data_IF_908632836045
#
_entry.id   IF_908632836045
#
_cell.length_a   1.000
_cell.length_b   1.000
_cell.length_c   1.000
_cell.angle_alpha   90.00
_cell.angle_beta   90.00
_cell.angle_gamma   90.00
#
_symmetry.space_group_name_H-M   'P 1'
#
loop_
_entity.id
_entity.type
_entity.pdbx_description
1 polymer ?
#
# COMPACT_ATOMS: atom_id res chain seq x y z
N UNK A 1 -67.97 35.28 5.56
CA UNK A 1 -68.36 33.74 5.98
C UNK A 1 -69.03 33.72 5.08
N UNK A 2 -69.46 32.13 5.29
CA UNK A 2 -70.03 30.83 4.54
C UNK A 2 -69.65 29.91 3.63
N UNK A 3 -69.06 28.84 3.16
CA UNK A 3 -69.35 27.89 4.61
C UNK A 3 -68.69 26.99 3.90
N UNK A 4 -67.74 25.81 4.94
CA UNK A 4 -67.18 24.80 4.59
C UNK A 4 -67.35 23.68 5.28
N UNK A 5 -68.34 22.87 4.53
CA UNK A 5 -68.88 21.66 5.38
C UNK A 5 -67.69 20.35 5.63
N UNK A 6 -67.39 20.25 6.91
CA UNK A 6 -66.82 19.32 7.30
C UNK A 6 -66.87 17.88 6.78
N UNK A 7 -67.06 17.62 5.79
CA UNK A 7 -68.00 16.20 5.64
C UNK A 7 -67.23 15.60 3.91
N UNK A 8 -66.01 16.15 3.54
CA UNK A 8 -65.51 15.24 2.39
C UNK A 8 -64.59 14.41 2.99
N UNK A 9 -64.24 13.23 2.42
CA UNK A 9 -63.43 11.80 2.44
C UNK A 9 -62.22 11.75 2.04
N UNK A 10 -61.14 11.91 2.79
CA UNK A 10 -59.56 12.19 2.06
C UNK A 10 -60.20 11.02 1.06
N UNK A 11 -58.82 11.59 -0.10
CA UNK A 11 -59.10 10.50 -1.37
C UNK A 11 -58.45 9.34 -1.32
N UNK A 12 -59.03 8.43 -1.45
CA UNK A 12 -58.25 7.01 -1.68
C UNK A 12 -57.42 6.21 -2.27
N UNK A 13 -56.24 6.74 -1.47
CA UNK A 13 -55.00 6.37 -1.93
C UNK A 13 -54.54 5.32 -2.75
N UNK A 14 -54.95 5.08 -4.22
CA UNK A 14 -54.49 3.57 -5.03
C UNK A 14 -52.43 3.76 -4.83
N UNK A 15 -52.58 2.56 -4.29
CA UNK A 15 -51.40 2.01 -4.48
C UNK A 15 -50.47 1.26 -3.48
N UNK A 16 -51.27 0.07 -2.55
CA UNK A 16 -50.62 -0.76 -2.02
C UNK A 16 -49.73 -2.01 -2.68
N UNK A 17 -48.36 -0.95 -3.33
CA UNK A 17 -47.41 -1.84 -3.63
C UNK A 17 -46.83 -2.43 -2.47
N UNK A 18 -46.90 -3.48 -2.81
CA UNK A 18 -45.88 -4.38 -1.84
C UNK A 18 -44.38 -4.03 -1.66
N UNK A 19 -43.45 -4.19 -0.84
CA UNK A 19 -42.12 -3.73 -0.82
C UNK A 19 -41.44 -4.07 -1.65
N UNK A 20 -41.08 -3.87 -2.50
CA UNK A 20 -39.81 -4.35 -3.16
C UNK A 20 -38.63 -4.46 -2.71
N UNK A 21 -38.22 -5.79 -2.77
CA UNK A 21 -36.94 -6.08 -1.83
C UNK A 21 -35.57 -5.65 -2.43
N UNK A 22 -35.25 -5.57 -1.25
CA UNK A 22 -33.57 -4.38 -1.37
C UNK A 22 -33.03 -4.73 -2.75
N UNK A 23 -32.12 -4.31 -3.34
CA UNK A 23 -31.30 -4.54 -4.19
C UNK A 23 -30.22 -5.34 -3.37
N UNK A 24 -29.85 -6.68 -3.55
CA UNK A 24 -28.70 -7.32 -2.48
C UNK A 24 -27.37 -7.14 -3.74
N UNK A 25 -26.48 -6.20 -3.13
CA UNK A 25 -25.34 -6.05 -3.85
C UNK A 25 -24.69 -7.73 -4.13
N UNK A 26 -24.11 -7.67 -5.23
CA UNK A 26 -23.57 -8.96 -5.26
C UNK A 26 -22.57 -8.85 -4.10
N UNK A 27 -22.82 -10.72 -4.03
CA UNK A 27 -21.40 -11.02 -2.53
C UNK A 27 -20.11 -10.57 -2.66
N UNK A 28 -19.95 -9.60 -2.39
CA UNK A 28 -18.50 -9.37 -2.10
C UNK A 28 -17.42 -10.38 -1.66
N UNK A 29 -16.75 -10.52 -2.40
CA UNK A 29 -15.50 -11.38 -1.94
C UNK A 29 -14.75 -10.90 -0.49
N UNK A 30 -14.64 -11.43 0.63
CA UNK A 30 -13.66 -10.87 1.19
C UNK A 30 -12.76 -11.72 1.22
N UNK A 31 -12.20 -12.29 0.20
CA UNK A 31 -10.25 -12.87 0.65
C UNK A 31 -9.33 -12.53 -0.29
N UNK A 32 -8.38 -12.67 0.28
CA UNK A 32 -6.63 -12.08 -0.31
C UNK A 32 -6.89 -12.50 -1.64
N UNK A 33 -7.36 -13.85 -2.27
CA UNK A 33 -7.52 -14.55 -3.57
C UNK A 33 -9.02 -13.37 -4.60
N UNK A 34 -9.82 -12.90 -4.12
CA UNK A 34 -10.44 -12.01 -4.51
C UNK A 34 -10.17 -10.52 -5.00
N UNK A 35 -9.01 -9.55 -3.86
CA UNK A 35 -8.15 -9.05 -3.98
C UNK A 35 -7.33 -8.59 -5.13
N UNK A 36 -6.58 -10.23 -4.71
CA UNK A 36 -5.35 -10.38 -5.96
C UNK A 36 -6.16 -10.13 -7.75
N UNK A 37 -7.43 -11.15 -8.00
CA UNK A 37 -7.79 -11.13 -9.02
C UNK A 37 -8.01 -9.91 -10.12
N UNK A 38 -8.32 -8.81 -9.08
CA UNK A 38 -8.73 -7.59 -9.55
C UNK A 38 -7.57 -6.76 -10.11
N UNK A 39 -6.26 -7.42 -9.34
CA UNK A 39 -5.45 -6.27 -9.60
C UNK A 39 -4.04 -7.48 -10.76
N UNK A 40 -4.67 -8.64 -11.38
CA UNK A 40 -3.97 -9.33 -12.45
C UNK A 40 -3.80 -8.33 -13.82
N UNK A 41 -2.24 -8.27 -14.21
CA UNK A 41 -2.17 -7.97 -15.65
C UNK A 41 -2.27 -6.26 -15.16
N UNK A 42 -2.00 -5.74 -14.17
CA UNK A 42 -2.02 -4.37 -13.27
C UNK A 42 -0.41 -3.82 -13.10
N UNK A 43 0.14 -2.75 -13.10
CA UNK A 43 1.39 -2.25 -12.34
C UNK A 43 0.82 -1.92 -10.96
N UNK A 44 1.84 -2.83 -10.02
CA UNK A 44 2.09 -2.68 -9.39
C UNK A 44 2.62 -1.84 -8.03
N UNK A 45 2.92 -1.89 -6.89
CA UNK A 45 4.31 -1.11 -6.21
C UNK A 45 4.16 -2.30 -5.69
N UNK A 46 5.12 -3.39 -4.92
CA UNK A 46 5.01 -3.94 -3.77
C UNK A 46 6.39 -3.98 -2.43
N UNK A 47 6.02 -3.55 -1.48
CA UNK A 47 7.23 -3.29 -0.59
C UNK A 47 7.01 -4.59 0.17
N UNK A 48 8.73 -5.09 0.67
CA UNK A 48 8.60 -6.43 1.15
C UNK A 48 9.02 -5.78 2.42
N UNK A 49 9.47 -7.09 3.58
CA UNK A 49 9.92 -6.82 4.61
C UNK A 49 11.39 -6.70 5.16
N UNK A 50 12.13 -6.38 4.24
CA UNK A 50 13.06 -6.00 4.26
C UNK A 50 13.64 -4.66 3.85
N UNK A 51 12.19 -4.53 3.39
CA UNK A 51 12.20 -2.18 2.76
C UNK A 51 12.30 -2.45 1.89
N UNK A 52 12.62 -2.98 0.12
CA UNK A 52 12.81 -3.22 -0.45
C UNK A 52 11.70 -2.59 -1.34
N UNK A 53 11.25 -2.30 -2.27
CA UNK A 53 10.06 -1.89 -3.18
C UNK A 53 10.40 -2.03 -4.39
N UNK A 54 9.79 -3.31 -4.77
CA UNK A 54 9.39 -3.67 -6.20
C UNK A 54 8.34 -2.84 -7.27
N UNK A 55 8.65 -2.59 -8.37
CA UNK A 55 7.33 -2.15 -9.31
C UNK A 55 7.48 -2.99 -10.33
N UNK A 56 6.49 -3.42 -10.95
CA UNK A 56 6.16 -4.23 -12.07
C UNK A 56 4.56 -4.77 -12.08
N UNK A 57 4.61 -5.40 -13.03
CA UNK A 57 3.49 -5.83 -13.73
C UNK A 57 2.66 -7.19 -13.44
N UNK A 58 1.64 -7.13 -12.65
CA UNK A 58 1.64 -8.65 -11.59
C UNK A 58 1.04 -9.94 -12.86
N UNK A 59 1.62 -11.25 -13.22
CA UNK A 59 1.17 -11.48 -14.42
C UNK A 59 0.28 -12.97 -13.64
N UNK A 60 1.22 -13.49 -12.60
CA UNK A 60 0.42 -14.35 -12.02
C UNK A 60 0.38 -14.01 -10.18
N UNK A 61 -0.50 -14.45 -9.30
CA UNK A 61 -0.32 -15.21 -8.19
C UNK A 61 -1.04 -16.32 -7.31
N UNK A 62 -1.07 -16.24 -6.04
CA UNK A 62 -1.83 -17.71 -5.28
C UNK A 62 -2.58 -17.36 -4.14
N UNK A 63 -3.23 -18.12 -3.39
CA UNK A 63 -3.93 -17.74 -2.34
C UNK A 63 -2.48 -17.29 -0.70
N UNK A 64 -1.21 -17.63 -0.96
CA UNK A 64 -0.61 -17.18 -0.42
C UNK A 64 -0.03 -16.15 -0.71
N UNK A 65 -0.13 -15.54 -1.97
CA UNK A 65 -0.02 -13.89 -2.17
C UNK A 65 1.94 -14.46 -2.74
N UNK A 66 2.32 -15.84 -3.01
CA UNK A 66 3.26 -15.59 -4.30
C UNK A 66 3.35 -15.05 -5.33
N UNK A 67 3.98 -13.89 -5.79
CA UNK A 67 3.50 -13.38 -6.86
C UNK A 67 4.78 -13.43 -7.92
N UNK A 68 3.96 -13.72 -9.18
CA UNK A 68 4.96 -13.42 -10.66
C UNK A 68 5.03 -11.96 -11.01
N UNK A 69 6.07 -11.06 -10.88
CA UNK A 69 5.90 -10.04 -11.39
C UNK A 69 6.99 -10.18 -12.90
N UNK A 70 6.50 -9.03 -14.12
CA UNK A 70 7.12 -8.51 -15.29
C UNK A 70 7.62 -7.34 -15.01
N UNK A 71 8.42 -7.01 -16.26
CA UNK A 71 9.18 -5.78 -16.30
C UNK A 71 9.37 -4.98 -14.60
N UNK A 72 9.75 -6.09 -13.59
CA UNK A 72 9.91 -5.46 -12.58
C UNK A 72 11.23 -4.32 -12.48
N UNK A 73 10.96 -3.60 -11.52
CA UNK A 73 12.35 -2.51 -11.39
C UNK A 73 12.23 -2.89 -9.58
N UNK A 74 13.45 -2.33 -8.54
CA UNK A 74 13.42 -2.08 -8.03
C UNK A 74 13.78 -0.88 -7.47
N UNK A 75 13.44 0.54 -6.81
CA UNK A 75 13.33 1.32 -6.72
C UNK A 75 13.98 1.46 -5.79
N UNK A 76 14.90 2.21 -5.11
CA UNK A 76 15.82 2.83 -3.84
C UNK A 76 15.58 3.91 -3.52
N UNK A 77 15.11 4.18 -2.52
CA UNK A 77 14.99 5.62 -2.24
C UNK A 77 16.26 6.30 -0.73
N UNK A 78 17.12 7.59 -1.10
CA UNK A 78 17.94 7.67 -0.46
C UNK A 78 17.32 9.03 0.07
N UNK A 79 16.55 9.09 1.10
CA UNK A 79 16.12 10.70 1.63
C UNK A 79 17.33 11.76 2.70
N UNK A 80 17.14 12.25 2.28
CA UNK A 80 18.18 13.67 2.25
C UNK A 80 18.40 14.15 4.22
N UNK A 81 19.33 13.95 5.15
CA UNK A 81 19.26 14.47 6.66
C UNK A 81 18.12 15.17 7.05
N UNK A 82 18.20 16.04 6.24
CA UNK A 82 17.48 17.79 6.70
C UNK A 82 16.18 17.09 6.74
N UNK A 83 15.51 16.72 5.76
CA UNK A 83 14.02 16.07 5.07
C UNK A 83 13.99 15.15 5.91
N UNK A 84 14.30 14.38 7.47
CA UNK A 84 14.23 12.69 7.92
C UNK A 84 13.51 13.25 9.25
N UNK A 85 12.20 13.19 8.73
CA UNK A 85 10.79 13.22 10.17
C UNK A 85 10.26 14.89 9.28
N UNK A 86 10.18 15.42 8.13
CA UNK A 86 9.03 15.64 7.96
C UNK A 86 7.79 15.27 7.26
N UNK A 87 6.93 15.80 6.75
CA UNK A 87 5.66 15.41 6.38
C UNK A 87 6.08 15.15 4.31
N UNK A 88 7.03 15.58 4.86
CA UNK A 88 7.15 15.45 3.10
C UNK A 88 8.65 15.18 2.75
N UNK A 89 9.49 14.14 3.08
CA UNK A 89 10.80 13.86 3.05
C UNK A 89 11.24 14.27 1.26
N UNK A 90 12.49 14.38 0.90
CA UNK A 90 13.40 15.63 0.09
C UNK A 90 14.57 14.01 -0.09
N UNK A 91 14.97 13.94 -1.11
CA UNK A 91 15.55 12.74 -1.23
C UNK A 91 16.04 12.32 -2.99
N UNK A 92 17.05 11.53 -3.19
CA UNK A 92 17.32 10.88 -4.40
C UNK A 92 16.92 9.28 -4.53
N UNK A 93 16.30 9.23 -5.46
CA UNK A 93 15.88 7.79 -6.12
C UNK A 93 17.03 7.05 -6.89
N UNK A 94 17.28 6.01 -6.85
CA UNK A 94 17.42 5.22 -8.09
C UNK A 94 16.63 3.74 -8.22
N UNK A 95 16.15 2.94 -9.54
CA UNK A 95 15.84 1.80 -10.20
C UNK A 95 16.61 0.85 -10.75
N UNK A 96 16.46 -0.45 -10.40
CA UNK A 96 17.26 -1.54 -10.42
C UNK A 96 16.31 -2.51 -11.28
N UNK A 97 16.43 -3.21 -12.85
CA UNK A 97 16.14 -3.51 -13.66
C UNK A 97 15.89 -4.93 -13.39
N UNK A 98 14.94 -5.65 -12.99
CA UNK A 98 15.21 -6.94 -12.59
C UNK A 98 14.40 -8.10 -13.81
N UNK A 99 13.58 -7.31 -14.87
CA UNK A 99 12.97 -8.41 -15.44
C UNK A 99 11.50 -9.15 -15.31
N UNK A 100 11.64 -10.25 -15.23
CA UNK A 100 11.00 -11.30 -14.26
C UNK A 100 11.72 -11.65 -13.01
N UNK A 101 10.15 -11.32 -11.74
CA UNK A 101 10.91 -11.53 -10.18
C UNK A 101 9.83 -12.69 -10.04
N UNK A 102 10.10 -13.58 -9.09
CA UNK A 102 9.21 -14.48 -8.26
C UNK A 102 9.05 -13.79 -6.70
N UNK A 103 8.43 -13.40 -6.27
CA UNK A 103 8.30 -12.92 -4.88
C UNK A 103 7.41 -14.07 -3.88
N UNK A 104 8.61 -14.56 -2.90
CA UNK A 104 7.87 -15.05 -2.36
C UNK A 104 6.86 -14.40 -1.33
N UNK A 105 5.00 -15.22 -0.64
CA UNK A 105 4.18 -14.60 -0.23
C UNK A 105 4.70 -13.64 1.13
N UNK A 106 5.01 -14.50 1.70
CA UNK A 106 5.89 -14.42 3.03
C UNK A 106 6.06 -12.77 3.40
N UNK A 107 6.90 -12.91 2.14
CA UNK A 107 8.17 -11.48 2.88
C UNK A 107 7.24 -10.27 1.93
N UNK A 108 5.76 -10.39 1.38
CA UNK A 108 5.24 -9.09 0.85
C UNK A 108 4.92 -8.40 2.28
N UNK A 109 5.36 -7.04 2.46
CA UNK A 109 4.62 -6.39 3.55
C UNK A 109 3.27 -5.82 3.00
N UNK A 110 3.27 -5.03 2.03
CA UNK A 110 2.26 -4.60 1.37
C UNK A 110 2.22 -4.22 -0.37
N UNK A 111 1.46 -4.72 -0.51
CA UNK A 111 1.13 -3.97 -2.16
C UNK A 111 0.06 -2.96 -2.79
N UNK A 112 0.33 -2.38 -4.02
CA UNK A 112 -0.82 -0.95 -4.59
C UNK A 112 -0.90 -1.25 -5.99
N UNK A 113 -1.67 -0.78 -6.72
CA UNK A 113 -1.97 -0.64 -7.55
C UNK A 113 -1.30 0.44 -7.88
N UNK A 114 -0.37 0.95 -9.09
CA UNK A 114 0.00 2.56 -9.07
C UNK A 114 -0.79 3.01 -10.25
N UNK A 115 -1.34 4.17 -10.22
CA UNK A 115 -1.42 5.25 -11.37
C UNK A 115 -0.78 5.03 -12.03
N UNK A 116 -1.38 4.86 -13.57
CA UNK A 116 -0.21 5.24 -14.67
C UNK A 116 -0.05 6.70 -14.82
N UNK A 117 -1.06 7.72 -14.53
CA UNK A 117 -0.63 8.88 -14.93
C UNK A 117 0.52 9.34 -14.01
N UNK A 118 0.60 9.25 -12.81
CA UNK A 118 1.49 9.87 -12.05
C UNK A 118 2.84 8.83 -12.41
N UNK A 119 2.97 7.81 -12.71
CA UNK A 119 4.27 7.06 -12.36
C UNK A 119 5.43 7.64 -13.06
N UNK A 120 5.02 8.60 -14.22
CA UNK A 120 5.48 9.28 -15.35
C UNK A 120 6.89 10.56 -14.92
N UNK A 121 5.66 10.98 -13.46
CA UNK A 121 6.60 11.81 -13.03
C UNK A 121 7.53 11.27 -11.41
N UNK A 122 8.34 11.60 -11.44
CA UNK A 122 9.02 11.50 -10.32
C UNK A 122 8.44 11.64 -9.00
N UNK A 123 8.43 10.96 -7.62
CA UNK A 123 8.09 10.86 -6.63
C UNK A 123 8.50 11.91 -5.76
N UNK A 124 6.94 12.75 -5.12
CA UNK A 124 7.08 13.82 -4.63
C UNK A 124 8.56 14.39 -3.67
N UNK A 125 9.00 15.37 -4.00
CA UNK A 125 10.29 15.46 -3.34
C UNK A 125 11.79 14.37 -3.31
N UNK A 126 11.46 13.76 -4.23
CA UNK A 126 12.69 13.00 -5.14
C UNK A 126 12.96 13.06 -6.55
N UNK A 127 14.27 13.20 -6.71
CA UNK A 127 15.06 13.61 -7.80
C UNK A 127 15.79 11.76 -7.96
N UNK A 128 16.02 11.81 -9.83
CA UNK A 128 16.50 10.40 -10.22
C UNK A 128 18.12 10.87 -9.65
N UNK A 129 18.94 9.87 -9.25
CA UNK A 129 20.49 10.04 -9.40
C UNK A 129 21.04 8.97 -10.09
N UNK A 130 22.08 8.64 -9.64
CA UNK A 130 23.44 7.95 -10.21
C UNK A 130 23.23 6.86 -8.78
N UNK A 131 22.92 5.34 -9.71
CA UNK A 131 21.91 3.96 -8.74
C UNK A 131 23.88 4.36 -7.57
N UNK A 132 24.85 4.17 -8.25
CA UNK A 132 25.95 4.33 -7.15
C UNK A 132 25.69 4.58 -5.76
N UNK A 133 25.71 6.06 -6.21
CA UNK A 133 25.08 7.49 -4.99
C UNK A 133 24.32 7.05 -4.15
N UNK A 134 22.74 6.72 -5.10
CA UNK A 134 21.91 6.55 -4.30
C UNK A 134 22.01 4.75 -3.03
N UNK A 135 22.35 3.56 -3.51
CA UNK A 135 22.94 2.89 -2.99
C UNK A 135 23.26 3.02 -1.83
N UNK A 136 24.40 3.77 -1.77
CA UNK A 136 25.66 4.51 -0.93
C UNK A 136 24.58 5.13 0.31
N UNK A 137 24.34 6.16 0.00
CA UNK A 137 23.47 6.94 0.82
C UNK A 137 22.19 5.92 1.21
N UNK A 138 21.70 5.29 1.01
CA UNK A 138 20.68 4.54 1.28
C UNK A 138 21.49 3.61 2.53
N UNK A 139 22.43 2.67 1.99
CA UNK A 139 23.16 1.67 2.92
C UNK A 139 23.85 2.51 4.09
N UNK A 140 24.15 3.51 4.23
CA UNK A 140 24.63 4.59 5.23
C UNK A 140 23.33 4.87 6.44
N UNK A 141 22.52 5.23 5.83
CA UNK A 141 20.93 5.54 6.10
C UNK A 141 21.06 4.42 7.24
N UNK A 142 20.34 3.32 6.52
CA UNK A 142 19.93 2.00 7.36
C UNK A 142 21.28 1.03 8.25
N UNK A 143 22.35 1.32 7.35
CA UNK A 143 23.30 1.45 9.03
C UNK A 143 23.04 1.95 10.52
N UNK A 144 22.89 3.99 10.09
CA UNK A 144 22.72 4.76 11.07
C UNK A 144 21.55 4.30 11.61
N UNK A 145 20.41 3.87 10.70
CA UNK A 145 19.16 3.62 11.48
C UNK A 145 19.16 2.26 12.51
N UNK A 146 19.79 1.44 11.97
CA UNK A 146 20.69 0.08 12.90
C UNK A 146 20.91 0.35 14.13
N UNK A 147 21.94 1.38 13.83
CA UNK A 147 22.40 1.78 15.17
C UNK A 147 22.27 2.59 16.14
N UNK A 148 21.24 3.47 15.71
CA UNK A 148 20.36 4.25 16.63
C UNK A 148 18.78 3.56 17.23
N UNK A 149 18.61 2.62 17.13
CA UNK A 149 17.34 1.86 16.95
C UNK A 149 18.15 0.94 18.38
N UNK A 150 19.22 0.28 18.00
CA UNK A 150 20.16 -0.59 18.99
C UNK A 150 20.53 -0.04 20.19
N UNK A 151 20.68 1.21 20.38
CA UNK A 151 21.07 1.75 21.39
C UNK A 151 19.51 2.32 22.13
N UNK A 152 18.68 2.75 20.82
CA UNK A 152 17.39 2.76 21.80
C UNK A 152 16.36 2.11 23.11
N UNK A 153 16.98 0.85 22.24
CA UNK A 153 16.39 -0.79 22.64
C UNK A 153 17.10 -0.84 24.19
N UNK A 154 18.08 -0.84 24.02
CA UNK A 154 19.13 -1.07 25.34
C UNK A 154 18.82 0.18 26.71
N UNK A 155 18.82 1.55 26.15
CA UNK A 155 17.93 2.25 27.37
C UNK A 155 16.23 2.09 27.45
N UNK A 156 15.21 1.33 26.36
CA UNK A 156 14.42 1.29 26.76
C UNK A 156 14.20 -0.23 27.64
N UNK A 157 15.06 -1.40 27.57
CA UNK A 157 15.15 -2.31 28.56
C UNK A 157 15.84 -2.02 29.94
N UNK A 158 16.29 -1.26 30.08
CA UNK A 158 16.61 -0.56 31.47
C UNK A 158 15.62 -0.11 32.41
N UNK A 159 14.46 0.31 31.64
CA UNK A 159 13.23 0.73 32.12
C UNK A 159 11.81 -0.55 32.06
N UNK A 160 12.24 -1.83 31.77
CA UNK A 160 11.79 -3.04 31.61
C UNK A 160 10.50 -3.16 30.49
N UNK A 161 11.13 -1.89 29.40
CA UNK A 161 10.39 -2.54 28.22
C UNK A 161 11.23 -3.58 27.14
N UNK A 162 10.67 -4.65 27.15
CA UNK A 162 11.11 -5.80 26.01
C UNK A 162 11.03 -5.10 24.73
N UNK A 163 11.99 -5.14 23.97
CA UNK A 163 11.96 -5.05 22.67
C UNK A 163 11.18 -6.08 21.81
N UNK A 164 10.05 -6.18 21.31
CA UNK A 164 9.57 -6.57 20.09
C UNK A 164 10.87 -7.16 19.04
N UNK A 165 11.44 -7.96 18.87
CA UNK A 165 12.21 -8.42 18.04
C UNK A 165 11.42 -8.96 16.93
N UNK A 166 10.29 -8.43 16.43
CA UNK A 166 9.31 -9.23 15.70
C UNK A 166 9.69 -8.93 13.96
N UNK A 167 10.39 -9.01 14.00
CA UNK A 167 10.99 -8.40 12.50
C UNK A 167 12.52 -8.23 11.95
N UNK A 168 13.01 -9.03 12.98
CA UNK A 168 14.68 -8.77 11.99
C UNK A 168 14.33 -10.12 11.36
N UNK A 169 14.15 -10.00 10.00
CA UNK A 169 13.97 -11.36 9.17
C UNK A 169 15.53 -12.29 9.31
N UNK A 170 16.17 -12.58 9.96
CA UNK A 170 16.84 -13.66 10.17
C UNK A 170 16.49 -15.17 9.32
N UNK A 171 16.92 -15.27 8.29
CA UNK A 171 16.75 -16.41 7.65
C UNK A 171 17.55 -15.92 5.81
#
# INVERSE_FOLDING_TARGET
MENLSISDAPPQGRGGGAPQPLPQLPPQMFTTAAQLLDLTDKKLMVALRDGRKLIGVLRSWDQFANLVLQSTIERIFAPLPESAGSDQPTGLYADITHGIFLVRGENVLLLGEIDLDKDDDPPPGFQRAELEVVKKLAEEKKAADKAREKVRLKKLAKQGFEGENLGEIVF
#
